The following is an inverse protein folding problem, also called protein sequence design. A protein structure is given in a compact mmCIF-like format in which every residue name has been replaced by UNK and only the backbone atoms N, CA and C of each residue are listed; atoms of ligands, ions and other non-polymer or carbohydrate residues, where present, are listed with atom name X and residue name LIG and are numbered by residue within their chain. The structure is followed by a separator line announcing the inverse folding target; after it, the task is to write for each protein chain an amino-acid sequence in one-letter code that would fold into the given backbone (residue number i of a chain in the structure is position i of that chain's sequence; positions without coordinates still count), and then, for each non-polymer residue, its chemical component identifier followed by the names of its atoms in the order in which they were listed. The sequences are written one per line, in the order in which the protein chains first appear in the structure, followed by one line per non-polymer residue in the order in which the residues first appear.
data_IF_915444424554
#
_entry.id   IF_915444424554
#
_cell.length_a   1.000
_cell.length_b   1.000
_cell.length_c   1.000
_cell.angle_alpha   90.00
_cell.angle_beta   90.00
_cell.angle_gamma   90.00
#
_symmetry.space_group_name_H-M   'P 1'
#
loop_
_entity.id
_entity.type
_entity.pdbx_description
1 polymer ?
#
# COMPACT_ATOMS: atom_id res chain seq x y z
N UNK A 1 -21.75 -4.06 24.47
CA UNK A 1 -20.44 -3.44 24.49
C UNK A 1 -20.54 -3.16 22.37
N UNK A 2 -20.60 -2.29 22.19
CA UNK A 2 -20.82 -1.68 21.17
C UNK A 2 -19.55 -2.08 19.96
N UNK A 3 -19.60 -3.51 19.61
CA UNK A 3 -18.27 -3.77 18.42
C UNK A 3 -17.76 -2.97 17.84
N UNK A 4 -17.12 -1.99 17.75
CA UNK A 4 -16.48 -1.29 16.84
C UNK A 4 -15.62 -1.79 15.89
N UNK A 5 -15.36 -1.31 14.97
CA UNK A 5 -14.67 -2.48 13.71
C UNK A 5 -13.41 -1.75 14.41
N UNK A 6 -11.73 -2.60 14.56
CA UNK A 6 -10.66 -2.56 14.96
C UNK A 6 -9.73 -2.78 14.09
N UNK A 7 -8.33 -2.13 13.89
CA UNK A 7 -7.53 -2.52 12.69
C UNK A 7 -6.67 -3.82 13.54
N UNK A 8 -6.71 -5.17 12.95
CA UNK A 8 -5.59 -6.30 12.64
C UNK A 8 -5.39 -6.42 11.61
N UNK A 9 -3.89 -7.24 11.55
CA UNK A 9 -2.41 -7.67 11.14
C UNK A 9 -2.37 -9.28 10.67
N UNK A 10 -2.77 -9.18 9.76
CA UNK A 10 -2.07 -10.48 9.11
C UNK A 10 -0.39 -10.89 8.62
N UNK A 11 0.35 -11.23 9.12
CA UNK A 11 1.68 -11.91 9.04
C UNK A 11 1.91 -12.91 8.03
N UNK A 12 2.81 -12.48 7.34
CA UNK A 12 3.61 -13.22 6.34
C UNK A 12 4.50 -14.67 7.39
N UNK A 13 4.26 -15.46 6.65
CA UNK A 13 4.54 -16.91 7.33
C UNK A 13 6.42 -16.46 7.62
N UNK A 14 6.47 -15.88 6.98
CA UNK A 14 8.25 -15.94 7.81
C UNK A 14 7.87 -14.45 8.75
N UNK A 15 6.74 -13.87 9.24
CA UNK A 15 7.52 -12.46 10.16
C UNK A 15 7.54 -11.14 9.26
N UNK A 16 7.97 -11.32 8.38
CA UNK A 16 8.89 -10.03 7.81
C UNK A 16 7.68 -8.84 7.28
N UNK A 17 5.92 -9.35 6.70
CA UNK A 17 5.46 -8.57 6.84
C UNK A 17 4.18 -8.55 7.35
N UNK A 18 3.28 -7.43 7.68
CA UNK A 18 2.28 -7.09 8.41
C UNK A 18 1.49 -6.23 7.39
N UNK A 19 0.25 -6.61 7.01
CA UNK A 19 -0.70 -6.59 6.23
C UNK A 19 -2.44 -6.22 6.68
N UNK A 20 -2.13 -5.31 6.62
CA UNK A 20 -3.87 -4.29 7.81
C UNK A 20 -5.31 -5.16 6.83
N UNK A 21 -6.12 -5.34 8.20
CA UNK A 21 -7.36 -5.79 7.59
C UNK A 21 -8.07 -4.76 9.20
N UNK A 22 -9.72 -4.98 8.58
CA UNK A 22 -9.74 -4.15 9.68
C UNK A 22 -11.44 -5.53 10.14
N UNK A 23 -11.28 -5.47 11.62
CA UNK A 23 -11.82 -6.49 12.20
C UNK A 23 -13.27 -6.54 12.47
N UNK A 24 -13.81 -7.10 12.31
CA UNK A 24 -15.59 -7.04 12.76
C UNK A 24 -15.93 -8.02 13.87
N UNK A 25 -16.64 -7.69 15.20
CA UNK A 25 -16.59 -9.20 15.58
C UNK A 25 -17.95 -8.79 15.52
N UNK A 26 -18.93 -10.39 15.61
CA UNK A 26 -19.89 -10.56 15.05
C UNK A 26 -20.73 -11.26 16.62
N UNK A 27 -22.11 -10.70 16.83
CA UNK A 27 -22.60 -11.37 18.04
C UNK A 27 -22.69 -13.11 18.03
N UNK A 28 -22.23 -13.48 16.99
CA UNK A 28 -22.32 -15.15 16.67
C UNK A 28 -21.35 -15.98 17.52
N UNK A 29 -21.48 -16.80 18.32
CA UNK A 29 -20.86 -17.78 18.38
C UNK A 29 -20.60 -19.21 17.71
N UNK A 30 -19.45 -19.47 17.51
CA UNK A 30 -19.34 -20.50 16.43
C UNK A 30 -19.23 -21.65 17.41
N UNK A 31 -19.63 -23.00 17.02
CA UNK A 31 -19.72 -24.67 18.00
C UNK A 31 -18.64 -24.97 18.50
N UNK A 32 -17.50 -24.29 18.52
CA UNK A 32 -16.22 -24.07 19.58
C UNK A 32 -16.16 -23.35 20.59
N UNK A 33 -17.45 -22.14 21.11
CA UNK A 33 -16.90 -21.55 21.67
C UNK A 33 -16.63 -20.22 21.50
N UNK A 34 -15.77 -19.96 20.30
CA UNK A 34 -15.06 -18.64 19.97
C UNK A 34 -16.39 -17.71 18.91
N UNK A 35 -16.18 -16.24 19.39
CA UNK A 35 -16.33 -15.39 18.73
C UNK A 35 -16.38 -15.06 17.49
N UNK A 36 -17.71 -15.00 16.64
CA UNK A 36 -17.36 -15.13 15.23
C UNK A 36 -16.29 -13.58 14.58
N UNK A 37 -15.68 -13.58 14.19
CA UNK A 37 -15.18 -12.45 13.60
C UNK A 37 -15.14 -12.40 11.98
N UNK A 38 -15.39 -11.23 11.32
CA UNK A 38 -14.78 -10.99 9.61
C UNK A 38 -13.79 -10.16 9.82
N UNK A 39 -13.25 -10.36 9.00
CA UNK A 39 -11.39 -9.59 8.42
C UNK A 39 -12.66 -8.91 7.16
N UNK A 40 -12.36 -7.58 7.39
CA UNK A 40 -12.57 -6.44 5.80
C UNK A 40 -10.85 -5.67 5.47
N UNK A 41 -11.30 -5.73 4.25
CA UNK A 41 -10.36 -4.77 3.19
C UNK A 41 -10.00 -3.56 4.01
N UNK A 42 -8.63 -3.10 4.14
CA UNK A 42 -8.67 -1.61 4.99
C UNK A 42 -8.12 -0.78 4.77
N UNK A 43 -8.51 0.39 3.85
CA UNK A 43 -7.40 1.54 2.72
C UNK A 43 -6.96 2.38 4.27
N UNK A 44 -7.44 2.64 5.55
CA UNK A 44 -7.01 3.56 6.51
C UNK A 44 -5.97 4.18 6.64
N UNK A 45 -4.66 3.05 6.53
CA UNK A 45 -3.27 3.29 6.85
C UNK A 45 -3.56 3.82 8.17
N UNK A 46 -2.54 3.73 8.63
CA UNK A 46 -1.76 4.40 10.08
C UNK A 46 -1.10 5.84 10.24
N UNK A 47 -2.05 7.31 10.51
CA UNK A 47 -1.87 8.37 10.33
C UNK A 47 -0.96 8.55 12.02
N UNK A 48 0.10 9.41 11.81
CA UNK A 48 0.25 10.30 12.72
C UNK A 48 -0.01 11.54 12.26
N UNK A 49 -0.55 12.11 13.97
CA UNK A 49 -0.85 13.38 14.25
C UNK A 49 0.26 14.88 14.22
N UNK A 50 1.42 14.22 14.05
CA UNK A 50 2.31 14.81 14.73
C UNK A 50 3.63 15.72 13.18
N UNK A 51 2.45 15.90 12.13
CA UNK A 51 2.86 16.20 11.17
C UNK A 51 4.36 15.83 10.35
N UNK A 52 4.80 14.57 10.97
CA UNK A 52 6.23 13.99 10.57
C UNK A 52 6.14 13.44 9.62
N UNK A 53 5.21 13.05 9.09
CA UNK A 53 5.22 12.07 7.84
C UNK A 53 4.74 10.75 8.24
N UNK A 54 4.46 9.78 7.18
CA UNK A 54 3.79 8.20 7.62
C UNK A 54 5.22 7.00 7.78
N UNK A 55 5.32 6.39 8.48
CA UNK A 55 6.26 5.68 8.67
C UNK A 55 6.63 5.08 6.90
N UNK A 56 7.86 4.95 6.77
CA UNK A 56 8.46 4.78 5.26
C UNK A 56 8.58 3.08 5.34
N UNK A 57 7.37 2.25 5.28
CA UNK A 57 7.42 0.86 5.72
C UNK A 57 7.87 0.23 4.25
N UNK A 58 7.81 0.90 3.26
CA UNK A 58 8.75 -0.04 2.35
C UNK A 58 10.39 0.15 2.02
N UNK A 59 11.03 1.52 2.79
CA UNK A 59 12.01 1.58 2.34
C UNK A 59 13.38 0.80 2.57
N UNK A 60 13.22 -0.54 3.51
CA UNK A 60 14.10 -1.41 3.71
C UNK A 60 14.01 -2.41 2.80
N UNK A 61 12.75 -2.70 2.22
CA UNK A 61 12.38 -3.23 0.75
C UNK A 61 13.06 -2.93 -0.37
N UNK A 62 12.95 -1.09 -0.36
CA UNK A 62 13.82 -0.73 -1.71
C UNK A 62 15.21 -0.70 -1.69
N UNK A 63 15.89 -0.66 -0.29
CA UNK A 63 17.18 -1.09 -0.32
C UNK A 63 17.88 -1.79 -0.37
N UNK A 64 17.32 -3.25 0.41
CA UNK A 64 17.66 -4.69 0.26
C UNK A 64 17.59 -4.69 -1.23
N UNK A 65 17.57 -4.77 -2.11
CA UNK A 65 17.28 -4.92 -3.91
C UNK A 65 18.37 -4.45 -4.49
N UNK A 66 19.13 -3.44 -3.95
CA UNK A 66 20.43 -2.98 -4.30
C UNK A 66 20.48 -2.56 -5.83
N UNK A 67 19.03 -1.87 -6.25
CA UNK A 67 19.02 -1.67 -8.30
C UNK A 67 18.62 -0.29 -8.01
N UNK A 68 18.68 0.44 -6.99
CA UNK A 68 18.29 1.93 -6.81
C UNK A 68 19.26 2.68 -5.98
N UNK A 69 19.42 3.81 -6.33
CA UNK A 69 20.55 4.79 -5.86
C UNK A 69 19.88 6.41 -4.97
N UNK A 70 20.39 6.92 -4.69
CA UNK A 70 19.86 8.02 -4.33
C UNK A 70 20.71 9.34 -5.25
N UNK A 71 20.13 10.04 -5.73
CA UNK A 71 20.40 10.72 -7.26
C UNK A 71 21.45 12.23 -6.28
N UNK A 72 22.34 12.25 -7.61
CA UNK A 72 23.41 12.71 -7.28
C UNK A 72 23.12 13.98 -7.09
N UNK A 73 22.57 14.57 -7.77
CA UNK A 73 21.73 16.39 -7.89
C UNK A 73 20.62 16.08 -7.55
N UNK A 74 19.92 17.01 -6.82
CA UNK A 74 18.64 17.49 -6.44
C UNK A 74 17.88 18.01 -7.89
N UNK A 75 16.64 16.86 -8.06
CA UNK A 75 15.86 17.40 -8.89
C UNK A 75 15.08 18.56 -8.37
N UNK A 76 14.56 19.20 -9.31
CA UNK A 76 14.13 20.79 -9.35
C UNK A 76 12.77 20.53 -9.08
N UNK A 77 12.07 19.90 -8.35
CA UNK A 77 10.75 19.73 -7.67
C UNK A 77 10.81 20.96 -6.54
N UNK A 78 10.16 21.22 -6.33
CA UNK A 78 9.46 22.39 -5.69
C UNK A 78 9.99 21.41 -3.73
N UNK A 79 10.33 21.44 -3.58
CA UNK A 79 10.63 20.66 -2.00
C UNK A 79 9.51 19.20 -2.09
N UNK A 80 10.21 18.12 -1.05
CA UNK A 80 11.24 18.25 -0.18
C UNK A 80 12.23 17.82 -0.55
N UNK A 81 13.01 18.48 1.35
CA UNK A 81 14.83 18.20 1.66
C UNK A 81 15.68 17.27 0.90
N UNK A 82 15.00 15.90 0.92
CA UNK A 82 15.58 14.79 0.35
C UNK A 82 16.22 14.12 -1.08
N UNK A 83 16.85 14.20 -1.34
CA UNK A 83 17.39 14.09 -2.60
C UNK A 83 16.54 12.55 -3.20
N UNK A 84 16.00 13.00 -4.34
CA UNK A 84 14.82 11.59 -4.78
C UNK A 84 16.02 10.14 -4.59
N UNK A 85 15.13 8.93 -5.05
CA UNK A 85 15.94 7.61 -5.09
C UNK A 85 15.12 7.30 -6.98
N UNK A 86 16.37 6.93 -7.49
CA UNK A 86 16.55 6.77 -8.66
C UNK A 86 17.08 5.15 -9.01
N UNK A 87 17.03 4.85 -10.58
CA UNK A 87 17.00 3.75 -10.97
C UNK A 87 18.33 3.42 -10.87
N UNK A 88 19.71 2.59 -10.44
CA UNK A 88 20.62 2.33 -11.41
C UNK A 88 21.08 2.54 -12.19
N UNK A 89 22.04 2.60 -13.37
CA UNK A 89 22.35 2.55 -14.37
C UNK A 89 21.95 1.11 -15.00
N UNK A 90 21.25 1.17 -15.88
CA UNK A 90 20.59 -0.26 -16.74
C UNK A 90 19.49 -0.97 -15.46
N UNK A 91 19.31 -0.52 -14.23
CA UNK A 91 18.29 -1.29 -13.35
C UNK A 91 17.35 -0.82 -13.69
N UNK A 92 16.05 -1.88 -13.86
CA UNK A 92 14.40 -1.70 -14.17
C UNK A 92 13.87 -1.59 -12.89
N UNK A 93 13.59 -1.02 -12.01
CA UNK A 93 12.95 -1.33 -10.27
C UNK A 93 11.56 -1.46 -10.23
N UNK A 94 11.20 -2.12 -11.63
CA UNK A 94 9.16 -2.15 -11.62
C UNK A 94 8.83 -3.22 -11.74
N UNK A 95 7.49 -3.55 -10.81
CA UNK A 95 7.16 -4.74 -10.20
C UNK A 95 6.40 -5.63 -11.57
N UNK A 96 6.87 -5.18 -12.73
CA UNK A 96 6.86 -5.50 -13.85
C UNK A 96 8.17 -6.43 -14.32
N UNK A 97 9.50 -5.72 -13.94
CA UNK A 97 10.44 -6.32 -14.52
C UNK A 97 10.75 -7.76 -13.55
N UNK A 98 10.54 -7.16 -12.01
CA UNK A 98 10.83 -8.46 -11.25
C UNK A 98 9.62 -9.30 -11.55
N UNK A 99 8.45 -9.27 -11.55
CA UNK A 99 7.51 -10.48 -12.32
C UNK A 99 8.07 -11.15 -13.20
N UNK A 100 8.05 -10.33 -14.41
CA UNK A 100 9.06 -10.94 -15.67
C UNK A 100 10.60 -12.01 -14.96
N UNK A 101 11.62 -11.47 -14.59
CA UNK A 101 12.51 -12.64 -13.95
C UNK A 101 12.00 -13.63 -13.06
N UNK A 102 10.81 -13.76 -12.31
CA UNK A 102 10.37 -14.64 -11.81
C UNK A 102 10.69 -14.34 -9.82
N UNK A 103 10.87 -13.37 -10.12
CA UNK A 103 11.20 -12.73 -8.74
C UNK A 103 10.06 -11.98 -7.67
N UNK A 104 9.86 -13.04 -6.53
CA UNK A 104 8.68 -12.48 -5.57
C UNK A 104 9.16 -11.13 -4.87
N UNK A 105 8.47 -10.05 -5.14
CA UNK A 105 8.63 -8.71 -3.96
C UNK A 105 8.22 -8.65 -3.02
N UNK A 106 8.87 -8.10 -2.11
CA UNK A 106 7.88 -7.94 -0.90
C UNK A 106 6.16 -7.33 -1.11
N UNK A 107 6.47 -6.31 -2.42
CA UNK A 107 4.89 -5.95 -2.73
C UNK A 107 3.87 -6.50 -3.18
N UNK A 108 4.53 -7.76 -4.20
CA UNK A 108 3.61 -8.92 -4.37
C UNK A 108 3.45 -9.85 -3.14
N UNK A 109 4.13 -9.94 -2.27
CA UNK A 109 3.74 -11.11 -0.80
C UNK A 109 2.61 -10.28 -0.23
N UNK A 110 2.57 -8.86 -0.55
CA UNK A 110 1.72 -7.98 0.94
C UNK A 110 0.70 -7.76 0.07
N UNK A 111 0.59 -7.78 -1.31
CA UNK A 111 -0.94 -7.65 -1.99
C UNK A 111 -1.48 -8.98 -1.94
N UNK A 112 -0.49 -10.15 -1.78
CA UNK A 112 -1.18 -11.73 -2.24
C UNK A 112 -1.91 -12.01 -0.53
N UNK A 113 -1.50 -11.49 0.14
CA UNK A 113 -2.10 -11.39 1.75
C UNK A 113 -3.14 -10.87 1.26
N UNK A 114 -3.18 -9.96 1.19
CA UNK A 114 -4.16 -8.35 1.47
C UNK A 114 -5.74 -9.23 0.37
N UNK A 115 -5.07 -9.58 -1.06
CA UNK A 115 -6.48 -10.21 -1.26
C UNK A 115 -6.71 -11.36 -1.21
N UNK A 116 -5.84 -12.33 -0.13
CA UNK A 116 -6.21 -13.59 0.24
C UNK A 116 -6.03 -14.77 -1.03
N UNK A 117 -4.90 -14.28 -1.95
CA UNK A 117 -4.67 -15.48 -3.21
C UNK A 117 -3.11 -15.79 -3.17
N UNK A 118 -2.80 -17.10 -3.67
CA UNK A 118 -1.28 -17.54 -3.49
C UNK A 118 -0.23 -16.42 -4.94
N UNK A 119 0.53 -16.09 -3.99
CA UNK A 119 1.80 -15.50 -4.60
C UNK A 119 2.10 -15.11 -6.03
N UNK A 120 1.83 -16.73 -6.62
CA UNK A 120 2.44 -17.12 -7.55
C UNK A 120 0.87 -16.26 -8.47
N UNK A 121 0.06 -16.42 -8.26
CA UNK A 121 -1.48 -15.65 -9.24
C UNK A 121 -1.14 -14.13 -9.37
N UNK A 122 -0.18 -13.65 -8.25
CA UNK A 122 0.02 -12.09 -8.29
C UNK A 122 1.42 -12.03 -9.40
N UNK A 123 2.31 -12.97 -8.95
CA UNK A 123 3.46 -13.11 -10.36
C UNK A 123 2.81 -13.10 -11.61
N UNK A 124 2.03 -13.92 -11.78
CA UNK A 124 1.45 -14.27 -12.79
C UNK A 124 0.64 -13.46 -13.66
N UNK A 125 0.03 -12.68 -12.92
CA UNK A 125 -0.96 -11.29 -13.25
C UNK A 125 0.01 -10.35 -13.85
N UNK A 126 0.64 -10.27 -12.90
CA UNK A 126 1.80 -8.90 -13.33
C UNK A 126 2.64 -9.22 -14.70
N UNK A 127 3.71 -10.16 -14.82
CA UNK A 127 4.63 -10.73 -15.37
C UNK A 127 3.48 -10.73 -16.83
N UNK A 128 2.42 -11.08 -17.02
CA UNK A 128 1.26 -11.26 -17.96
C UNK A 128 1.14 -9.68 -18.40
N UNK A 129 0.92 -8.77 -17.44
CA UNK A 129 0.55 -6.84 -17.81
C UNK A 129 -1.12 -7.09 -17.80
N UNK A 130 -1.63 -8.12 -16.93
CA UNK A 130 -2.99 -7.92 -16.63
C UNK A 130 -3.25 -7.55 -14.70
N UNK A 131 -2.15 -7.38 -14.32
CA UNK A 131 -2.23 -6.47 -12.94
C UNK A 131 -1.27 -5.49 -12.79
N UNK A 132 -1.50 -4.39 -12.02
CA UNK A 132 -0.26 -3.65 -11.75
C UNK A 132 -0.54 -3.52 -10.65
N UNK A 133 0.92 -3.26 -9.59
CA UNK A 133 1.33 -3.10 -8.51
C UNK A 133 1.94 -1.12 -8.20
N UNK A 134 0.49 -0.38 -8.45
CA UNK A 134 1.55 1.42 -8.32
C UNK A 134 2.34 1.49 -7.27
N UNK A 135 3.49 1.25 -6.93
CA UNK A 135 4.80 1.48 -6.21
C UNK A 135 5.79 1.89 -6.14
N UNK A 136 5.80 3.57 -6.57
CA UNK A 136 7.01 4.13 -7.04
C UNK A 136 8.08 3.96 -5.98
N UNK A 137 9.51 4.06 -6.24
CA UNK A 137 10.43 3.83 -5.11
C UNK A 137 10.62 4.82 -4.68
N UNK A 138 10.07 6.50 -4.51
CA UNK A 138 9.73 7.85 -4.02
C UNK A 138 8.85 7.85 -3.01
N UNK A 139 7.90 6.79 -3.33
CA UNK A 139 6.48 6.45 -2.06
C UNK A 139 6.82 5.36 -1.17
N UNK A 140 7.69 5.53 0.00
CA UNK A 140 7.50 3.92 0.78
C UNK A 140 6.99 4.02 1.93
N UNK A 141 5.85 4.98 2.14
CA UNK A 141 5.05 4.96 2.91
C UNK A 141 4.21 4.61 2.68
N UNK A 142 3.57 4.05 1.31
CA UNK A 142 2.58 2.94 0.78
C UNK A 142 2.57 1.60 1.35
N UNK A 143 1.27 1.47 1.79
CA UNK A 143 0.66 0.11 1.64
C UNK A 143 0.52 -0.28 0.55
N UNK A 144 1.27 -1.40 -0.19
CA UNK A 144 1.05 -1.90 -1.41
C UNK A 144 -0.85 -2.04 -1.53
N UNK A 145 -1.08 -2.24 -3.07
CA UNK A 145 -2.08 -3.12 -3.39
C UNK A 145 -2.12 -2.92 -5.25
N UNK A 146 -2.70 -3.95 -5.39
CA UNK A 146 -3.17 -4.38 -6.34
C UNK A 146 -4.14 -4.32 -6.94
N UNK A 147 -4.09 -3.84 -8.64
CA UNK A 147 -5.15 -3.32 -9.68
C UNK A 147 -5.08 -4.42 -11.02
N UNK A 148 -6.38 -5.32 -10.76
CA UNK A 148 -6.08 -6.49 -11.77
C UNK A 148 -7.24 -7.12 -11.59
N UNK A 149 -8.05 -7.57 -13.03
CA UNK A 149 -9.41 -8.01 -13.12
C UNK A 149 -9.67 -9.77 -11.84
N UNK A 150 -8.44 -10.58 -11.96
CA UNK A 150 -8.53 -11.69 -10.64
C UNK A 150 -8.45 -10.98 -9.66
N UNK A 151 -8.33 -9.52 -8.73
CA UNK A 151 -8.53 -8.99 -7.71
C UNK A 151 -9.59 -8.61 -7.85
N UNK A 152 -9.66 -8.00 -6.06
CA UNK A 152 -11.74 -7.01 -5.49
C UNK A 152 -11.17 -6.20 -6.75
N UNK A 153 -12.34 -5.72 -7.01
CA UNK A 153 -12.53 -3.94 -7.45
C UNK A 153 -11.96 -3.09 -6.70
N UNK A 154 -10.71 -2.15 -7.26
CA UNK A 154 -10.49 -0.99 -6.60
C UNK A 154 -11.02 0.49 -7.19
N UNK A 155 -11.10 1.59 -5.94
CA UNK A 155 -12.05 2.58 -6.26
C UNK A 155 -11.13 3.69 -6.01
N UNK A 156 -10.72 4.68 -6.72
CA UNK A 156 -10.63 6.43 -6.37
C UNK A 156 -11.13 6.82 -6.42
N UNK A 157 -10.29 8.01 -5.59
CA UNK A 157 -11.21 9.36 -4.85
C UNK A 157 -10.50 10.22 -5.68
N UNK A 158 -11.01 11.19 -6.12
CA UNK A 158 -10.28 12.56 -6.39
C UNK A 158 -10.45 13.67 -5.55
N UNK A 159 -8.82 14.22 -4.86
CA UNK A 159 -8.68 15.48 -4.06
C UNK A 159 -8.15 16.51 -5.06
N UNK A 160 -7.94 17.43 -4.76
CA UNK A 160 -7.41 18.98 -5.30
C UNK A 160 -8.04 20.01 -4.54
N UNK A 161 -6.70 21.10 -5.20
CA UNK A 161 -7.34 22.35 -4.53
C UNK A 161 -8.12 22.99 -5.55
N UNK A 162 -8.20 23.87 -5.72
CA UNK A 162 -8.70 24.68 -6.59
C UNK A 162 -7.80 26.10 -6.81
N UNK A 163 -8.17 27.81 -7.83
CA UNK A 163 -6.98 28.31 -8.02
C UNK A 163 -8.00 29.24 -6.91
N UNK A 164 -9.38 29.09 -6.64
CA UNK A 164 -10.00 29.91 -5.35
C UNK A 164 -9.97 29.91 -4.16
N UNK A 165 -9.05 28.74 -3.80
CA UNK A 165 -9.34 27.86 -2.30
C UNK A 165 -8.07 26.75 -2.11
N UNK A 166 -6.70 27.22 -1.37
CA UNK A 166 -5.29 26.72 -1.47
C UNK A 166 -5.46 26.47 0.15
N UNK A 167 -6.04 25.26 0.76
CA UNK A 167 -5.75 24.80 1.85
C UNK A 167 -5.29 23.20 2.07
N UNK A 168 -3.50 23.26 2.49
CA UNK A 168 -3.12 21.67 2.72
C UNK A 168 -3.26 21.03 3.65
N UNK A 169 -4.35 21.96 4.78
CA UNK A 169 -4.76 20.95 5.53
C UNK A 169 -6.37 20.23 5.32
N UNK A 170 -7.16 21.32 4.57
CA UNK A 170 -8.41 20.81 3.89
C UNK A 170 -7.76 19.31 2.83
N UNK A 171 -6.35 19.71 2.08
CA UNK A 171 -6.44 18.27 1.03
C UNK A 171 -5.91 17.15 2.16
N UNK A 172 -5.19 17.71 2.85
CA UNK A 172 -4.99 16.17 3.93
C UNK A 172 -6.04 15.76 4.59
N UNK A 173 -6.99 16.27 4.77
CA UNK A 173 -8.27 16.05 5.70
C UNK A 173 -9.13 15.21 4.77
N UNK A 174 -9.10 16.01 3.13
CA UNK A 174 -9.78 15.22 2.27
C UNK A 174 -9.66 13.60 2.15
N UNK A 175 -8.01 13.93 1.54
CA UNK A 175 -6.93 12.47 1.51
C UNK A 175 -7.57 11.66 2.55
N UNK A 176 -7.22 12.27 4.05
CA UNK A 176 -7.74 10.92 4.99
C UNK A 176 -9.10 10.34 5.04
N UNK A 177 -10.32 11.52 4.84
CA UNK A 177 -11.70 11.13 4.43
C UNK A 177 -11.54 9.76 3.68
N UNK A 178 -11.27 10.21 2.29
CA UNK A 178 -11.46 9.49 1.28
C UNK A 178 -10.75 7.74 1.00
N UNK A 179 -9.85 7.88 1.78
CA UNK A 179 -9.46 6.47 2.71
C UNK A 179 -9.96 5.65 3.79
N UNK A 180 -10.48 6.43 4.67
CA UNK A 180 -11.19 5.92 6.29
C UNK A 180 -12.69 5.13 5.39
N UNK A 181 -12.76 5.98 4.09
CA UNK A 181 -14.36 5.51 3.56
C UNK A 181 -14.29 4.79 2.43
N UNK A 182 -12.99 3.72 2.20
CA UNK A 182 -12.67 2.63 1.75
C UNK A 182 -12.12 3.08 -0.22
N UNK A 183 -11.50 4.40 -0.15
CA UNK A 183 -11.13 4.80 -1.50
C UNK A 183 -9.90 4.01 -1.40
N UNK A 184 -9.08 3.44 -2.50
CA UNK A 184 -7.94 2.06 -2.34
C UNK A 184 -6.84 3.00 -3.26
N UNK A 185 -6.99 4.65 -3.84
CA UNK A 185 -6.17 5.34 -4.24
C UNK A 185 -6.91 6.55 -4.68
N UNK A 186 -6.15 7.53 -4.48
CA UNK A 186 -6.26 9.32 -4.27
C UNK A 186 -5.28 10.16 -5.44
N UNK A 187 -6.21 10.55 -6.24
CA UNK A 187 -5.70 11.49 -7.26
C UNK A 187 -6.27 13.30 -7.33
#
# INVERSE_FOLDING_TARGET
MQAHPFKVYKESSDGDLSVPFKRIILDEIDPQGNQVSIDLYDTTGEFDNDHAGLVRLREPWIDSRGDTEIASSQLDLTEPSEKPRVARNGAKPTQYQYALSGTLTNEMRFVAIREGVDPKVVIDEVASGRAIIPANINHPETEPMIIGKKFLVKVNANIGNSSVSQDIEAEVAKMRMAVDFGADTVM
#
